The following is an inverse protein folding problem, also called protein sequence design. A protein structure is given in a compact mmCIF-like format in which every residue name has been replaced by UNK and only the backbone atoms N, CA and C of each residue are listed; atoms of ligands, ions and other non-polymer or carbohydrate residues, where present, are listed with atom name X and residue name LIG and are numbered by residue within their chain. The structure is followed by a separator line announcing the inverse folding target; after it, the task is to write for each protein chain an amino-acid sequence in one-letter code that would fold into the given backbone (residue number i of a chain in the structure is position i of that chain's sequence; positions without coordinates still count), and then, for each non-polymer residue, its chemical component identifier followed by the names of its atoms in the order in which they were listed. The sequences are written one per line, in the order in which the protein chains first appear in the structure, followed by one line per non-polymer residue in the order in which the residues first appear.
data_IF_315771254545
#
_entry.id   IF_315771254545
#
_cell.length_a   1.000
_cell.length_b   1.000
_cell.length_c   1.000
_cell.angle_alpha   90.00
_cell.angle_beta   90.00
_cell.angle_gamma   90.00
#
_symmetry.space_group_name_H-M   'P 1'
#
loop_
_entity.id
_entity.type
_entity.pdbx_description
1 polymer ?
#
# COMPACT_ATOMS: atom_id res chain seq x y z
N UNK A 1 9.58 36.42 27.66
CA UNK A 1 9.55 35.17 27.99
C UNK A 1 8.37 34.37 27.43
N UNK A 2 7.18 34.82 27.76
CA UNK A 2 6.05 34.12 27.31
C UNK A 2 6.21 34.11 25.88
N UNK A 3 6.76 34.82 24.76
CA UNK A 3 6.97 34.32 23.31
C UNK A 3 7.55 33.10 23.02
N UNK A 4 8.45 33.26 23.80
CA UNK A 4 9.19 32.09 23.88
C UNK A 4 8.82 30.26 24.31
N UNK A 5 8.12 30.78 25.28
CA UNK A 5 7.18 29.56 26.05
C UNK A 5 6.28 29.50 24.77
N UNK A 6 5.03 30.50 24.19
CA UNK A 6 4.05 30.46 23.18
C UNK A 6 4.60 29.24 22.01
N UNK A 7 6.03 29.95 21.52
CA UNK A 7 6.24 28.91 20.58
C UNK A 7 7.09 27.68 20.73
N UNK A 8 7.37 27.38 22.01
CA UNK A 8 7.37 26.09 22.51
C UNK A 8 6.29 25.08 22.42
N UNK A 9 4.96 25.86 22.93
CA UNK A 9 4.10 24.66 23.34
C UNK A 9 3.17 24.86 21.77
N UNK A 10 3.43 25.88 20.60
CA UNK A 10 3.38 25.85 19.46
C UNK A 10 3.84 25.07 18.50
N UNK A 11 5.51 24.41 18.34
CA UNK A 11 5.65 23.70 17.90
C UNK A 11 5.73 22.00 18.40
N UNK A 12 5.50 22.11 19.85
CA UNK A 12 5.30 20.59 20.79
C UNK A 12 3.48 20.21 19.79
N UNK A 13 2.95 20.90 20.02
CA UNK A 13 1.17 20.93 18.99
C UNK A 13 1.38 20.53 17.50
N UNK A 14 1.89 21.02 16.57
CA UNK A 14 2.40 20.73 15.35
C UNK A 14 3.24 19.79 15.26
N UNK A 15 4.30 19.38 16.15
CA UNK A 15 4.89 17.93 16.44
C UNK A 15 3.75 17.18 16.50
N UNK A 16 2.84 16.82 17.54
CA UNK A 16 1.99 16.43 18.56
C UNK A 16 0.81 15.64 17.26
N UNK A 17 0.29 17.13 16.51
CA UNK A 17 -0.70 16.86 15.03
C UNK A 17 0.14 16.76 14.10
N UNK A 18 1.47 16.15 13.66
CA UNK A 18 2.17 16.03 12.16
C UNK A 18 1.65 15.33 11.29
N UNK A 19 1.30 14.00 12.41
CA UNK A 19 1.16 12.80 11.27
C UNK A 19 -1.07 12.94 11.00
N UNK A 20 -1.52 13.81 11.53
CA UNK A 20 -2.86 13.64 11.33
C UNK A 20 -3.15 14.64 10.04
N UNK A 21 -2.09 15.92 10.40
CA UNK A 21 -1.93 16.94 9.21
C UNK A 21 -1.45 16.22 7.88
N UNK A 22 -0.48 15.24 7.76
CA UNK A 22 0.11 14.64 6.53
C UNK A 22 -0.94 13.73 5.86
N UNK A 23 -2.20 13.12 6.78
CA UNK A 23 -2.89 12.60 6.36
C UNK A 23 -4.36 13.58 5.62
N UNK A 24 -4.73 14.43 6.39
CA UNK A 24 -5.20 15.62 6.28
C UNK A 24 -5.17 16.18 4.91
N UNK A 25 -3.79 16.39 4.46
CA UNK A 25 -3.27 16.93 3.21
C UNK A 25 -3.27 16.37 1.90
N UNK A 26 -3.01 14.80 2.07
CA UNK A 26 -2.74 14.17 1.20
C UNK A 26 -4.53 13.44 0.67
N UNK A 27 -5.59 13.68 1.79
CA UNK A 27 -6.69 13.52 1.65
C UNK A 27 -7.51 14.63 0.76
N UNK A 28 -6.80 15.99 1.36
CA UNK A 28 -7.37 17.17 0.50
C UNK A 28 -6.76 17.02 -0.89
N UNK A 29 -5.78 16.20 -1.48
CA UNK A 29 -5.38 16.36 -2.48
C UNK A 29 -6.21 15.49 -3.47
N UNK A 30 -6.31 14.19 -2.71
CA UNK A 30 -7.66 13.22 -3.15
C UNK A 30 -8.70 13.88 -3.86
N UNK A 31 -9.51 14.57 -2.48
CA UNK A 31 -10.74 15.55 -3.04
C UNK A 31 -10.63 16.46 -4.44
N UNK A 32 -9.43 17.10 -3.89
CA UNK A 32 -9.25 18.47 -5.19
C UNK A 32 -9.42 17.41 -6.62
N UNK A 33 -8.54 16.51 -6.78
CA UNK A 33 -8.63 14.94 -8.21
C UNK A 33 -10.68 15.18 -8.24
N UNK A 34 -10.49 14.14 -7.77
CA UNK A 34 -11.93 14.26 -7.70
C UNK A 34 -12.90 15.33 -8.51
N UNK A 35 -12.39 16.35 -7.44
CA UNK A 35 -13.82 17.35 -8.00
C UNK A 35 -13.28 17.75 -9.39
N UNK A 36 -11.95 17.97 -9.37
CA UNK A 36 -11.32 18.77 -10.63
C UNK A 36 -11.65 17.77 -12.25
N UNK A 37 -11.62 16.67 -11.49
CA UNK A 37 -12.33 15.89 -12.74
C UNK A 37 -13.44 15.03 -13.14
N UNK A 38 -14.36 15.52 -12.12
CA UNK A 38 -15.24 15.16 -11.83
C UNK A 38 -15.91 13.77 -11.72
N UNK A 39 -14.81 13.11 -11.20
CA UNK A 39 -15.21 11.92 -10.75
C UNK A 39 -17.10 11.48 -10.15
N UNK A 40 -17.34 10.88 -10.92
CA UNK A 40 -18.60 10.13 -10.27
C UNK A 40 -18.81 9.51 -8.97
N UNK A 41 -19.92 9.76 -8.33
CA UNK A 41 -19.82 9.18 -6.48
C UNK A 41 -19.75 7.36 -6.66
N UNK A 42 -19.74 6.48 -7.41
CA UNK A 42 -19.26 5.29 -7.35
C UNK A 42 -17.83 5.27 -6.87
N UNK A 43 -17.11 5.95 -7.72
CA UNK A 43 -15.53 5.35 -8.22
C UNK A 43 -14.51 6.57 -6.95
N UNK A 44 -15.48 7.66 -7.16
CA UNK A 44 -15.18 8.81 -5.92
C UNK A 44 -14.94 8.01 -4.37
N UNK A 45 -16.08 6.70 -3.79
CA UNK A 45 -15.85 6.52 -2.83
C UNK A 45 -15.10 5.20 -2.95
N UNK A 46 -14.68 4.29 -3.85
CA UNK A 46 -13.34 3.53 -3.92
C UNK A 46 -12.63 4.13 -3.90
N UNK A 47 -12.16 5.50 -4.50
CA UNK A 47 -11.05 5.95 -4.41
C UNK A 47 -10.46 6.77 -3.20
N UNK A 48 -11.58 7.15 -2.25
CA UNK A 48 -11.70 7.58 -0.64
C UNK A 48 -11.26 6.12 0.35
N UNK A 49 -11.81 5.39 -0.02
CA UNK A 49 -11.86 4.46 0.74
C UNK A 49 -10.33 3.38 0.67
N UNK A 50 -10.21 3.36 -0.73
CA UNK A 50 -8.84 2.92 -1.24
C UNK A 50 -7.66 3.57 -0.10
N UNK A 51 -7.80 5.15 -0.58
CA UNK A 51 -6.58 5.95 0.04
C UNK A 51 -6.96 5.68 2.06
N UNK A 52 -8.01 5.64 2.53
CA UNK A 52 -8.18 5.64 3.67
C UNK A 52 -7.36 3.85 4.40
N UNK A 53 -7.63 2.69 3.38
CA UNK A 53 -7.14 1.45 3.81
C UNK A 53 -5.89 1.72 3.47
N UNK A 54 -5.33 1.80 2.36
CA UNK A 54 -3.63 2.33 2.29
C UNK A 54 -2.91 3.05 3.57
N UNK A 55 -3.42 4.04 3.72
CA UNK A 55 -2.99 5.02 4.89
C UNK A 55 -2.89 4.31 6.10
N UNK A 56 -3.93 3.45 6.92
CA UNK A 56 -3.80 2.47 7.62
C UNK A 56 -3.03 1.60 8.25
N UNK A 57 -2.57 0.80 6.53
CA UNK A 57 -2.22 0.02 6.56
C UNK A 57 -0.71 0.69 6.23
N UNK A 58 0.05 1.61 5.92
CA UNK A 58 1.30 2.24 5.73
C UNK A 58 1.51 2.83 6.79
N UNK A 59 0.85 4.02 7.02
CA UNK A 59 0.82 5.09 8.27
C UNK A 59 0.92 6.28 7.24
N UNK A 60 0.89 6.26 5.89
CA UNK A 60 1.43 7.10 4.59
C UNK A 60 2.88 7.19 4.15
N UNK A 61 3.99 5.93 4.43
CA UNK A 61 4.95 5.55 4.58
C UNK A 61 4.93 5.26 3.06
N UNK A 62 5.44 6.04 2.03
CA UNK A 62 5.98 5.93 0.82
C UNK A 62 7.42 4.51 0.85
N UNK A 63 7.39 3.53 1.10
CA UNK A 63 8.16 2.68 0.75
C UNK A 63 9.48 2.63 -0.32
N UNK A 64 8.77 3.24 -1.56
CA UNK A 64 9.22 3.28 -2.26
C UNK A 64 10.60 4.37 -2.28
N UNK A 65 9.96 5.66 -1.61
CA UNK A 65 10.89 6.74 -1.17
C UNK A 65 11.80 6.52 -0.16
N UNK A 66 11.59 5.69 0.53
CA UNK A 66 12.43 5.63 1.75
C UNK A 66 13.28 4.42 1.26
N UNK A 67 13.44 3.55 0.57
CA UNK A 67 14.06 2.34 0.03
C UNK A 67 15.39 2.81 -0.36
N UNK A 68 15.20 4.03 -1.58
CA UNK A 68 15.26 5.36 -2.37
C UNK A 68 17.03 6.03 -1.55
N UNK A 69 16.45 5.69 0.14
CA UNK A 69 17.87 6.63 0.85
C UNK A 69 18.49 5.98 0.88
N UNK A 70 18.88 4.41 0.89
CA UNK A 70 20.05 3.82 0.95
C UNK A 70 20.24 2.91 -0.26
N UNK A 71 21.62 2.00 0.36
CA UNK A 71 22.29 0.75 -1.18
C UNK A 71 21.37 0.17 -1.39
N UNK A 72 21.44 -0.36 -2.77
CA UNK A 72 21.00 -1.43 -2.98
C UNK A 72 21.21 -2.80 -2.35
N UNK A 73 22.21 -2.93 -1.97
CA UNK A 73 22.21 -4.35 -1.42
C UNK A 73 21.59 -4.32 0.32
N UNK A 74 21.68 -2.88 1.14
CA UNK A 74 20.69 -2.89 1.88
C UNK A 74 18.99 -2.95 1.70
N UNK A 75 18.53 -2.24 0.57
CA UNK A 75 17.48 -2.11 -0.09
C UNK A 75 16.66 -3.50 -0.40
N UNK A 76 17.46 -4.51 -0.81
CA UNK A 76 17.48 -6.28 -1.21
C UNK A 76 17.55 -6.82 0.37
N UNK A 77 17.56 -6.26 1.04
CA UNK A 77 18.09 -7.37 2.38
C UNK A 77 16.63 -7.17 3.33
N UNK A 78 16.04 -5.27 3.35
CA UNK A 78 14.84 -4.74 3.70
C UNK A 78 13.42 -5.52 2.99
N UNK A 79 14.07 -5.66 1.77
CA UNK A 79 12.93 -6.05 0.69
C UNK A 79 12.43 -7.59 0.88
N UNK A 80 13.87 -8.57 1.27
CA UNK A 80 13.55 -9.65 1.57
C UNK A 80 13.09 -9.84 2.84
N UNK A 81 13.51 -8.98 4.09
CA UNK A 81 13.10 -9.31 5.41
C UNK A 81 10.77 -9.23 5.04
N UNK A 82 11.06 -8.00 4.79
CA UNK A 82 9.37 -7.33 4.07
C UNK A 82 8.49 -8.51 3.80
N UNK A 83 9.00 -9.11 2.60
CA UNK A 83 8.50 -10.10 1.86
C UNK A 83 8.84 -11.65 2.28
N UNK A 84 9.35 -11.82 3.34
CA UNK A 84 10.13 -13.43 3.67
C UNK A 84 8.75 -14.26 4.23
N UNK A 85 7.76 -14.07 5.02
CA UNK A 85 6.51 -15.01 5.59
C UNK A 85 5.75 -14.88 3.95
N UNK A 86 5.52 -14.49 2.98
CA UNK A 86 5.41 -14.25 1.63
C UNK A 86 5.99 -15.97 0.91
N UNK A 87 7.52 -15.00 0.86
CA UNK A 87 8.61 -16.31 0.16
C UNK A 87 8.70 -17.32 0.99
N UNK A 88 8.22 -17.38 2.43
CA UNK A 88 8.76 -18.89 3.24
C UNK A 88 7.35 -19.96 2.69
N UNK A 89 6.23 -19.21 2.49
CA UNK A 89 4.92 -19.88 2.81
C UNK A 89 4.14 -20.25 1.90
N UNK A 90 5.14 -19.59 0.48
CA UNK A 90 4.74 -19.95 -0.70
C UNK A 90 5.55 -21.45 -1.50
N UNK A 91 4.99 -22.21 -2.19
CA UNK A 91 5.22 -23.66 -2.19
C UNK A 91 6.22 -23.30 -3.53
N UNK A 92 6.39 -22.21 -4.34
CA UNK A 92 6.49 -21.82 -5.49
C UNK A 92 8.27 -21.44 -5.33
N UNK A 93 8.35 -21.24 -4.18
CA UNK A 93 9.93 -20.54 -3.70
C UNK A 93 10.38 -21.59 -2.87
N UNK A 94 10.14 -22.44 -2.62
CA UNK A 94 10.21 -23.92 -1.69
C UNK A 94 12.35 -23.73 -2.01
N UNK A 95 12.49 -24.37 -3.32
CA UNK A 95 13.59 -24.45 -3.49
C UNK A 95 14.48 -23.37 -4.34
N UNK A 96 14.38 -21.91 -4.03
CA UNK A 96 15.10 -20.94 -4.70
C UNK A 96 15.58 -20.79 -3.63
N UNK A 97 17.27 -20.11 -4.29
CA UNK A 97 18.48 -19.85 -3.41
C UNK A 97 18.19 -18.77 -3.05
N UNK A 98 18.92 -18.12 -1.94
CA UNK A 98 19.05 -17.06 -1.18
C UNK A 98 18.95 -15.92 -2.52
N UNK A 99 19.51 -15.88 -3.05
CA UNK A 99 20.18 -14.55 -4.16
C UNK A 99 19.04 -14.87 -5.12
N UNK A 100 18.34 -15.85 -5.60
CA UNK A 100 17.22 -15.34 -6.37
C UNK A 100 16.00 -15.35 -5.39
N UNK A 101 15.95 -15.67 -4.10
CA UNK A 101 14.67 -14.36 -3.52
C UNK A 101 14.89 -13.04 -3.38
N UNK A 102 15.92 -12.99 -2.99
CA UNK A 102 16.76 -11.21 -2.80
C UNK A 102 16.66 -10.51 -4.00
N UNK A 103 16.76 -10.97 -5.51
CA UNK A 103 16.26 -10.47 -6.59
C UNK A 103 14.95 -10.64 -6.74
N UNK A 104 14.25 -11.04 -6.51
CA UNK A 104 13.03 -11.24 -6.44
C UNK A 104 11.94 -10.70 -5.32
N UNK A 105 12.44 -10.35 -4.17
CA UNK A 105 12.16 -9.45 -3.44
C UNK A 105 11.67 -8.08 -3.90
N UNK A 106 12.97 -7.23 -4.34
CA UNK A 106 13.32 -6.26 -5.03
C UNK A 106 11.78 -6.04 -5.70
N UNK A 107 11.59 -6.76 -6.70
CA UNK A 107 10.56 -6.58 -7.95
C UNK A 107 9.28 -6.75 -6.79
N UNK A 108 8.85 -7.37 -6.36
CA UNK A 108 7.92 -7.42 -5.30
C UNK A 108 6.81 -5.90 -4.97
N UNK A 109 5.88 -5.97 -5.53
CA UNK A 109 4.97 -4.47 -5.19
C UNK A 109 3.72 -4.97 -4.34
N UNK A 110 3.56 -4.56 -3.10
CA UNK A 110 2.39 -4.63 -2.68
C UNK A 110 1.50 -3.50 -2.74
N UNK A 111 0.09 -4.23 -3.07
CA UNK A 111 -1.05 -3.48 -3.39
C UNK A 111 -1.69 -4.18 -2.66
N UNK A 112 -2.87 -3.15 -1.94
CA UNK A 112 -3.89 -2.58 -1.43
C UNK A 112 -4.58 -2.94 -2.61
N UNK A 113 -6.02 -4.25 -1.71
CA UNK A 113 -7.32 -3.68 -2.50
C UNK A 113 -8.55 -4.15 -1.20
N UNK A 114 -9.14 -3.27 -1.23
CA UNK A 114 -10.41 -3.13 -0.08
C UNK A 114 -11.17 -4.52 -0.57
N UNK A 115 -12.46 -4.55 0.44
CA UNK A 115 -13.40 -5.39 0.06
C UNK A 115 -14.44 -5.35 -1.14
N UNK A 116 -14.63 -6.05 -2.18
CA UNK A 116 -15.40 -5.88 -3.23
C UNK A 116 -14.74 -5.40 -4.12
N UNK A 117 -13.27 -4.90 -4.09
CA UNK A 117 -12.48 -4.50 -5.45
C UNK A 117 -12.07 -5.38 -6.19
N UNK A 118 -12.31 -5.53 -7.65
CA UNK A 118 -11.90 -6.67 -8.76
C UNK A 118 -10.72 -6.41 -8.77
N UNK A 119 -9.61 -7.08 -8.82
CA UNK A 119 -8.27 -7.32 -8.97
C UNK A 119 -8.14 -7.04 -10.79
N UNK A 120 -8.85 -8.32 -11.38
CA UNK A 120 -8.75 -8.51 -12.60
C UNK A 120 -9.94 -9.22 -13.48
N UNK A 121 -10.22 -8.58 -14.32
CA UNK A 121 -11.51 -9.11 -14.83
C UNK A 121 -11.38 -10.12 -16.07
N UNK A 122 -12.48 -10.49 -16.39
CA UNK A 122 -11.96 -12.17 -17.55
C UNK A 122 -12.17 -11.13 -18.76
N UNK A 123 -11.13 -11.62 -19.54
CA UNK A 123 -10.85 -11.02 -20.80
C UNK A 123 -9.35 -10.21 -21.04
N UNK A 124 -9.17 -9.97 -19.65
CA UNK A 124 -7.83 -8.88 -19.22
C UNK A 124 -6.29 -9.66 -19.68
N UNK A 125 -5.81 -9.20 -19.84
CA UNK A 125 -4.26 -9.51 -20.35
C UNK A 125 -3.61 -9.73 -19.15
N UNK A 126 -3.42 -10.83 -18.62
CA UNK A 126 -2.58 -10.57 -17.51
C UNK A 126 -0.98 -10.13 -17.61
N UNK A 127 -0.91 -9.07 -16.89
CA UNK A 127 0.42 -8.28 -16.68
C UNK A 127 1.28 -8.20 -15.73
N UNK A 128 0.72 -9.25 -14.61
CA UNK A 128 0.90 -9.64 -12.97
C UNK A 128 0.63 -10.67 -12.85
N UNK A 129 1.53 -11.10 -11.90
CA UNK A 129 1.36 -12.21 -10.74
C UNK A 129 1.09 -11.70 -9.43
N UNK A 130 0.15 -12.56 -8.82
CA UNK A 130 -0.37 -11.81 -7.91
C UNK A 130 0.11 -12.95 -6.30
N UNK A 131 0.32 -12.92 -5.35
CA UNK A 131 0.27 -13.15 -4.41
C UNK A 131 -0.64 -13.08 -2.74
N UNK A 132 -1.36 -13.72 -2.81
CA UNK A 132 -2.25 -13.38 -1.12
C UNK A 132 -1.45 -13.23 -0.27
N UNK A 133 -0.45 -12.31 0.32
CA UNK A 133 -0.11 -12.26 1.70
C UNK A 133 -1.24 -11.81 3.04
N UNK A 134 -1.93 -11.57 2.70
CA UNK A 134 -3.15 -11.30 3.60
C UNK A 134 -4.70 -10.94 3.23
N UNK A 135 -5.31 -11.40 3.72
CA UNK A 135 -6.94 -11.44 3.54
C UNK A 135 -7.50 -12.88 2.39
N UNK A 136 -8.57 -12.68 2.13
CA UNK A 136 -9.28 -13.33 1.66
C UNK A 136 -9.63 -12.86 0.12
N UNK A 137 -9.23 -13.89 -1.45
CA UNK A 137 -10.32 -13.27 -2.83
C UNK A 137 -10.95 -13.80 -3.11
N UNK A 138 -12.29 -13.38 -3.25
CA UNK A 138 -13.46 -14.92 -4.59
C UNK A 138 -13.08 -14.71 -5.64
N UNK A 139 -13.42 -15.99 -6.41
CA UNK A 139 -13.06 -15.54 -7.63
C UNK A 139 -14.91 -16.05 -8.42
N UNK A 140 -14.88 -15.21 -9.24
CA UNK A 140 -16.03 -14.77 -9.34
C UNK A 140 -16.40 -15.82 -10.88
N UNK A 141 -17.14 -16.26 -11.11
CA UNK A 141 -17.61 -17.14 -12.73
C UNK A 141 -19.09 -16.88 -12.83
N UNK A 142 -19.76 -15.84 -13.78
CA UNK A 142 -21.16 -15.29 -14.12
C UNK A 142 -21.77 -15.87 -12.51
N UNK A 143 -21.45 -14.51 -12.39
CA UNK A 143 -21.76 -13.73 -10.75
C UNK A 143 -21.92 -14.99 -9.84
N UNK A 144 -21.60 -16.13 -9.87
CA UNK A 144 -21.49 -17.21 -8.93
C UNK A 144 -19.83 -17.47 -8.10
N UNK A 145 -19.88 -17.46 -6.91
CA UNK A 145 -18.69 -18.02 -6.19
C UNK A 145 -17.92 -19.05 -6.54
N UNK A 146 -17.25 -19.42 -7.55
CA UNK A 146 -16.75 -20.78 -7.44
C UNK A 146 -15.59 -20.96 -6.65
N UNK A 147 -14.64 -20.11 -6.05
CA UNK A 147 -13.85 -20.26 -4.83
C UNK A 147 -13.47 -19.33 -3.95
N UNK A 148 -12.78 -19.53 -3.36
CA UNK A 148 -12.35 -18.66 -2.16
C UNK A 148 -10.91 -18.91 -1.78
N UNK A 149 -9.79 -17.96 -1.83
CA UNK A 149 -8.40 -18.06 -1.76
C UNK A 149 -8.06 -17.49 -0.53
#
# INVERSE_FOLDING_TARGET
MYASIFGNVSAIIQRLYSGTARYQIQMLRVKEFIRFHQIPNPLRQRLEDYFNHAWNYTNGIDMNMVLKGFPECLQADICLHLNSVLLKNCPAFKDASEGCLRTFSMKLKTTHAPPGDIITHRGDILTSLYFISRGSIEILKDDNVVAIL
#
